data_IF_076057445522
#
_entry.id   IF_076057445522
#
_cell.length_a   1.000
_cell.length_b   1.000
_cell.length_c   1.000
_cell.angle_alpha   90.00
_cell.angle_beta   90.00
_cell.angle_gamma   90.00
#
_symmetry.space_group_name_H-M   'P 1'
#
loop_
_entity.id
_entity.type
_entity.pdbx_description
1 polymer ?
#
# COMPACT_ATOMS: atom_id res chain seq x y z
N UNK A 1 5.24 -12.39 1.34
CA UNK A 1 5.11 -10.70 0.73
C UNK A 1 4.45 -10.50 2.19
N UNK A 2 4.68 -9.94 3.06
CA UNK A 2 4.08 -9.48 4.02
C UNK A 2 4.01 -7.60 4.03
N UNK A 3 2.58 -7.52 4.59
CA UNK A 3 1.99 -6.56 4.28
C UNK A 3 1.11 -6.10 5.39
N UNK A 4 1.64 -4.89 5.86
CA UNK A 4 0.61 -4.27 7.25
C UNK A 4 0.49 -2.99 6.09
N UNK A 5 -1.27 -2.89 6.33
CA UNK A 5 -1.94 -1.70 5.64
C UNK A 5 -1.60 0.06 6.41
N UNK A 6 -1.64 0.79 5.80
CA UNK A 6 -1.98 1.81 6.27
C UNK A 6 -3.68 2.29 6.07
N UNK A 7 -4.27 2.86 7.05
CA UNK A 7 -5.56 3.70 6.76
C UNK A 7 -5.02 5.32 5.83
N UNK A 8 -5.45 5.18 4.96
CA UNK A 8 -4.59 6.18 3.89
C UNK A 8 -5.82 7.34 3.57
N UNK A 9 -7.14 6.84 4.02
CA UNK A 9 -7.90 8.08 3.62
C UNK A 9 -9.12 8.30 4.53
N UNK A 10 -10.11 9.01 4.92
CA UNK A 10 -11.01 9.58 5.47
C UNK A 10 -12.07 9.19 4.14
N UNK A 11 -11.75 8.77 3.45
CA UNK A 11 -12.17 8.61 1.64
C UNK A 11 -12.01 7.89 0.43
N UNK A 12 -10.98 6.61 1.53
CA UNK A 12 -10.56 5.21 0.94
C UNK A 12 -10.88 4.29 1.70
N UNK A 13 -11.62 3.29 1.15
CA UNK A 13 -12.09 2.03 1.80
C UNK A 13 -10.02 0.99 1.88
N UNK A 14 -9.95 0.50 2.87
CA UNK A 14 -8.60 0.24 2.78
C UNK A 14 -8.38 -0.74 2.23
N UNK A 15 -7.29 -1.89 1.70
CA UNK A 15 -7.41 -3.26 1.39
C UNK A 15 -7.84 -4.03 1.99
N UNK A 16 -7.80 -4.12 3.74
CA UNK A 16 -8.00 -4.73 4.97
C UNK A 16 -9.54 -4.42 4.81
N UNK A 17 -9.90 -3.91 4.27
CA UNK A 17 -11.64 -3.56 4.46
C UNK A 17 -12.47 -4.17 3.13
N UNK A 18 -11.31 -4.14 2.01
CA UNK A 18 -12.06 -4.98 0.89
C UNK A 18 -12.19 -6.30 1.27
N UNK A 19 -10.79 -7.01 1.99
CA UNK A 19 -10.81 -8.12 1.94
C UNK A 19 -11.62 -8.32 3.31
N UNK A 20 -12.04 -8.00 3.90
CA UNK A 20 -13.40 -8.20 5.25
C UNK A 20 -14.71 -8.62 4.46
N UNK A 21 -14.71 -8.15 3.04
CA UNK A 21 -15.76 -8.61 2.31
C UNK A 21 -15.93 -10.15 1.90
N UNK A 22 -14.56 -11.08 2.09
CA UNK A 22 -14.47 -12.26 2.09
C UNK A 22 -14.98 -12.81 3.33
N UNK A 23 -15.85 -13.96 3.64
CA UNK A 23 -16.42 -14.09 4.91
C UNK A 23 -15.02 -15.64 5.54
N UNK A 24 -15.50 -15.25 7.05
CA UNK A 24 -14.18 -15.41 7.61
C UNK A 24 -12.78 -15.36 7.60
N UNK A 25 -12.48 -14.45 6.54
CA UNK A 25 -11.26 -13.48 6.43
C UNK A 25 -11.30 -12.68 7.70
N UNK A 26 -9.59 -12.38 8.29
CA UNK A 26 -9.37 -11.64 9.50
C UNK A 26 -8.04 -11.07 8.85
N UNK A 27 -8.19 -9.81 9.48
CA UNK A 27 -7.38 -8.74 9.61
C UNK A 27 -6.73 -8.34 10.29
N UNK A 28 -6.78 -8.86 11.28
CA UNK A 28 -6.95 -8.35 13.02
C UNK A 28 -6.17 -9.70 13.44
N UNK A 29 -4.76 -9.80 13.01
CA UNK A 29 -3.76 -10.87 13.57
C UNK A 29 -3.10 -10.06 14.13
N UNK A 30 -2.76 -11.18 15.54
CA UNK A 30 -0.92 -10.68 16.13
C UNK A 30 -0.67 -11.17 15.07
N UNK A 31 1.12 -10.25 15.51
CA UNK A 31 2.22 -10.26 15.30
C UNK A 31 2.53 -12.39 14.77
N UNK A 32 2.74 -12.61 15.72
CA UNK A 32 2.59 -14.57 15.98
C UNK A 32 2.23 -14.98 14.78
N UNK A 33 0.83 -15.03 14.76
CA UNK A 33 -0.19 -15.04 13.78
C UNK A 33 0.25 -14.60 11.99
N UNK A 34 0.54 -13.15 12.32
CA UNK A 34 0.91 -12.89 10.85
C UNK A 34 2.06 -13.32 10.37
N UNK A 35 3.20 -13.82 11.22
CA UNK A 35 4.49 -14.13 11.23
C UNK A 35 4.28 -15.69 10.31
N UNK A 36 3.25 -16.54 11.51
CA UNK A 36 2.68 -17.68 10.96
C UNK A 36 2.50 -17.85 9.63
N UNK A 37 1.36 -17.39 9.28
CA UNK A 37 0.69 -16.94 8.43
C UNK A 37 1.75 -16.60 6.79
N UNK A 38 2.72 -15.39 7.03
CA UNK A 38 3.85 -15.18 5.74
C UNK A 38 4.87 -16.24 5.64
N UNK A 39 4.92 -17.14 6.92
CA UNK A 39 6.07 -18.73 6.78
C UNK A 39 4.99 -19.78 5.73
N UNK A 40 3.63 -19.63 5.94
CA UNK A 40 2.73 -20.73 5.71
C UNK A 40 2.61 -20.49 4.21
N UNK A 41 2.20 -19.48 3.90
CA UNK A 41 1.48 -19.46 2.44
C UNK A 41 2.98 -18.41 1.40
N UNK A 42 3.56 -17.93 2.21
CA UNK A 42 4.10 -16.69 1.57
C UNK A 42 3.81 -15.09 1.62
N UNK A 43 2.50 -14.92 1.91
CA UNK A 43 1.86 -13.61 2.19
C UNK A 43 0.65 -13.44 3.16
N UNK A 44 0.82 -12.51 3.80
CA UNK A 44 -0.46 -11.74 4.88
C UNK A 44 -0.89 -10.77 4.97
N UNK A 45 -1.84 -9.94 5.16
CA UNK A 45 -2.05 -8.71 5.11
C UNK A 45 -3.01 -8.45 6.69
N UNK A 46 -2.08 -7.14 7.50
CA UNK A 46 -2.72 -7.04 8.29
C UNK A 46 -3.11 -5.65 8.91
N UNK A 47 -4.10 -5.02 9.10
CA UNK A 47 -4.49 -4.19 9.63
C UNK A 47 -3.30 -3.00 10.33
N UNK A 48 -3.33 -1.71 10.50
CA UNK A 48 -2.44 -1.45 11.50
C UNK A 48 -2.50 -1.45 12.81
N UNK A 49 -0.72 -2.20 13.16
CA UNK A 49 -0.68 -2.63 14.20
C UNK A 49 0.34 -2.01 14.94
N UNK A 50 0.18 -1.80 16.59
CA UNK A 50 1.11 -1.07 17.25
C UNK A 50 2.05 -1.60 17.83
N UNK A 51 2.02 -2.93 17.58
CA UNK A 51 3.06 -3.28 18.24
C UNK A 51 4.17 -3.57 16.85
N UNK A 52 3.88 -3.19 15.82
CA UNK A 52 5.02 -3.07 14.46
C UNK A 52 5.38 -1.94 14.33
N UNK A 53 4.16 -1.08 14.46
CA UNK A 53 4.84 0.54 14.18
C UNK A 53 4.31 1.84 14.84
N UNK A 54 4.34 1.75 16.35
CA UNK A 54 3.78 2.54 17.02
C UNK A 54 4.02 4.21 16.99
N UNK A 55 5.25 4.17 16.51
CA UNK A 55 5.55 6.13 16.13
C UNK A 55 5.21 5.90 15.35
N UNK A 56 5.22 5.22 13.90
CA UNK A 56 4.71 5.70 12.80
C UNK A 56 3.01 5.66 13.16
N UNK A 57 2.12 4.83 13.80
CA UNK A 57 0.67 5.55 13.74
C UNK A 57 0.64 6.73 14.37
N UNK A 58 1.13 6.91 15.56
CA UNK A 58 1.18 8.34 16.18
C UNK A 58 1.32 9.70 15.48
N UNK A 59 2.52 9.42 14.76
CA UNK A 59 2.69 10.19 13.22
C UNK A 59 1.75 10.50 12.21
N UNK A 60 1.29 9.53 12.15
CA UNK A 60 0.28 9.59 11.06
C UNK A 60 -1.07 10.55 11.60
N UNK A 61 -1.61 10.11 12.76
CA UNK A 61 -2.19 11.13 13.50
C UNK A 61 -2.68 12.35 13.70
N UNK A 62 -0.85 12.66 14.06
CA UNK A 62 -0.60 14.11 14.09
C UNK A 62 -0.50 14.91 12.54
N UNK A 63 -0.20 14.21 11.77
CA UNK A 63 -0.08 14.48 10.34
C UNK A 63 -1.05 14.62 10.06
N UNK A 64 -2.51 14.00 10.07
CA UNK A 64 -3.70 14.09 9.62
C UNK A 64 -4.52 15.98 10.86
N UNK A 65 -3.98 15.56 11.57
CA UNK A 65 -4.34 16.55 12.80
C UNK A 65 -3.66 18.38 11.93
N UNK A 66 -2.42 18.25 11.18
CA UNK A 66 -2.36 19.70 10.93
C UNK A 66 -2.46 20.07 9.30
N UNK A 67 -2.78 18.78 9.09
CA UNK A 67 -2.91 19.16 7.14
C UNK A 67 -1.63 18.31 6.90
N UNK A 68 -0.43 17.83 7.00
CA UNK A 68 0.52 17.43 6.62
C UNK A 68 0.53 16.16 5.90
N UNK A 69 -0.18 15.67 5.47
CA UNK A 69 -0.30 14.31 4.64
C UNK A 69 0.50 14.27 3.79
N UNK A 70 0.63 15.19 2.31
CA UNK A 70 0.91 15.08 1.27
C UNK A 70 2.60 15.38 1.46
N UNK A 71 3.36 15.41 2.30
CA UNK A 71 4.29 15.64 2.63
C UNK A 71 5.38 15.02 2.29
N UNK A 72 6.35 14.91 1.27
CA UNK A 72 7.41 13.73 0.82
C UNK A 72 7.99 13.07 1.54
N UNK A 73 8.72 13.86 2.30
CA UNK A 73 9.04 13.38 3.61
C UNK A 73 8.56 12.35 4.84
N UNK A 74 7.52 12.65 4.99
CA UNK A 74 6.63 11.97 5.79
C UNK A 74 6.07 10.70 5.07
N UNK A 75 5.53 10.59 3.72
CA UNK A 75 5.12 9.98 3.17
C UNK A 75 6.39 8.73 2.80
N UNK A 76 7.69 9.17 2.52
CA UNK A 76 8.59 8.51 2.55
C UNK A 76 8.58 7.35 3.85
N UNK A 77 9.14 8.39 4.98
CA UNK A 77 8.94 7.26 6.25
C UNK A 77 8.35 6.37 6.70
N UNK A 78 6.82 6.95 6.84
CA UNK A 78 5.88 5.91 6.86
C UNK A 78 5.90 5.32 6.12
N UNK A 79 5.52 5.03 4.99
CA UNK A 79 5.81 4.05 3.39
C UNK A 79 6.72 3.05 4.08
N UNK A 80 7.90 3.52 3.98
CA UNK A 80 9.19 2.36 4.25
C UNK A 80 9.56 2.04 5.58
N UNK A 81 9.07 2.66 7.05
CA UNK A 81 9.05 1.67 8.32
C UNK A 81 7.97 0.75 8.40
N UNK A 82 6.80 1.28 8.05
CA UNK A 82 5.95 0.25 7.81
C UNK A 82 5.84 -1.25 7.38
N UNK A 83 6.64 -1.11 5.92
CA UNK A 83 7.12 -2.37 4.87
C UNK A 83 8.01 -2.90 5.70
N UNK A 84 9.49 -2.34 6.02
CA UNK A 84 10.42 -2.91 6.99
C UNK A 84 10.17 -3.39 7.92
N UNK A 85 9.30 -2.72 8.67
CA UNK A 85 8.92 -3.01 10.29
C UNK A 85 8.09 -4.74 10.34
N UNK A 86 7.14 -4.42 8.97
CA UNK A 86 6.69 -5.81 8.93
C UNK A 86 7.17 -6.98 8.27
N UNK A 87 8.58 -6.92 7.84
CA UNK A 87 9.70 -8.01 7.61
C UNK A 87 10.21 -7.80 6.19
N UNK A 88 9.60 -7.27 5.24
CA UNK A 88 10.16 -6.48 3.81
C UNK A 88 11.30 -6.81 3.56
N UNK A 89 12.03 -7.89 3.20
CA UNK A 89 13.57 -7.42 2.66
C UNK A 89 13.75 -6.34 1.43
N UNK A 90 12.79 -6.30 0.92
CA UNK A 90 12.72 -5.21 -0.28
C UNK A 90 11.20 -4.82 -0.83
N UNK A 91 10.64 -3.51 -1.06
CA UNK A 91 9.84 -3.40 -1.59
C UNK A 91 9.65 -2.54 -2.62
N UNK A 92 8.75 -2.88 -3.94
CA UNK A 92 7.85 -1.86 -4.60
C UNK A 92 7.00 -0.66 -4.44
N UNK A 93 7.14 -0.07 -4.79
CA UNK A 93 6.10 1.09 -4.60
C UNK A 93 5.28 1.88 -5.68
N UNK A 94 4.55 1.91 -5.66
CA UNK A 94 3.20 2.02 -6.90
C UNK A 94 3.30 3.92 -6.01
N UNK A 95 4.04 4.85 -7.04
CA UNK A 95 3.64 6.33 -6.66
C UNK A 95 2.40 6.87 -7.64
N UNK A 96 1.00 7.00 -7.30
CA UNK A 96 0.21 7.38 -8.24
C UNK A 96 0.18 9.22 -8.29
N UNK A 97 0.19 9.62 -9.52
CA UNK A 97 -0.17 10.76 -9.64
C UNK A 97 -1.17 11.34 -10.12
N UNK A 98 -2.23 12.50 -10.40
CA UNK A 98 -3.26 12.83 -11.03
C UNK A 98 -4.56 13.13 -9.59
N UNK A 99 -5.57 13.88 -11.07
CA UNK A 99 -6.51 13.73 -10.51
C UNK A 99 -7.23 13.03 -8.58
N UNK A 100 -7.11 11.92 -8.94
CA UNK A 100 -7.54 10.50 -8.09
C UNK A 100 -6.02 10.81 -6.52
N UNK A 101 -5.46 11.21 -6.73
CA UNK A 101 -4.01 11.18 -5.39
C UNK A 101 -4.13 12.37 -5.47
N UNK A 102 -3.57 12.48 -3.93
CA UNK A 102 -2.77 13.85 -3.39
C UNK A 102 -1.71 14.14 -3.89
N UNK A 103 -1.21 13.64 -4.85
CA UNK A 103 0.00 14.30 -5.59
C UNK A 103 -0.93 14.23 -6.98
N UNK A 104 -0.42 15.60 -7.27
CA UNK A 104 -1.06 16.33 -8.46
C UNK A 104 -0.56 16.28 -9.54
N UNK A 105 0.89 16.77 -9.36
CA UNK A 105 1.81 16.90 -10.51
C UNK A 105 2.79 15.89 -10.30
N UNK A 106 3.38 15.48 -12.11
CA UNK A 106 4.24 14.01 -12.22
C UNK A 106 5.36 14.29 -11.41
N UNK A 107 6.00 15.80 -11.67
CA UNK A 107 7.15 15.72 -11.33
C UNK A 107 7.30 15.82 -9.28
N UNK A 108 6.45 16.14 -9.01
CA UNK A 108 6.23 15.40 -6.89
C UNK A 108 6.25 14.23 -6.89
N UNK A 109 5.50 13.70 -7.83
CA UNK A 109 5.91 12.31 -7.96
C UNK A 109 6.91 11.55 -8.19
N UNK A 110 7.44 11.95 -9.07
CA UNK A 110 8.82 11.60 -9.18
C UNK A 110 9.56 11.89 -8.32
N UNK A 111 9.56 12.97 -7.94
CA UNK A 111 10.71 13.54 -6.03
C UNK A 111 10.17 12.71 -5.26
N UNK A 112 8.94 11.80 -5.13
CA UNK A 112 8.42 11.07 -4.12
C UNK A 112 9.29 9.38 -4.61
N UNK A 113 9.10 8.98 -5.27
CA UNK A 113 9.68 7.64 -6.18
C UNK A 113 11.65 8.00 -5.30
N UNK A 114 12.33 9.19 -6.22
CA UNK A 114 13.41 9.60 -5.52
C UNK A 114 13.83 9.14 -4.11
N UNK A 115 12.95 10.21 -3.71
CA UNK A 115 12.79 9.68 -2.08
C UNK A 115 13.03 8.46 -1.08
N UNK A 116 11.98 7.86 -1.81
CA UNK A 116 11.60 6.20 -1.20
C UNK A 116 12.80 5.38 -1.91
N UNK A 117 13.05 5.84 -3.21
CA UNK A 117 15.03 4.52 -3.67
C UNK A 117 16.07 5.05 -2.75
N UNK A 118 15.95 6.35 -3.07
CA UNK A 118 17.19 6.62 -1.98
C UNK A 118 17.21 6.53 -0.38
N UNK A 119 16.54 6.62 0.46
CA UNK A 119 16.00 6.23 1.89
C UNK A 119 15.81 4.78 1.63
N UNK A 120 15.62 3.87 1.25
CA UNK A 120 15.56 2.33 0.93
C UNK A 120 17.27 1.90 0.89
N UNK A 121 17.91 2.62 -0.18
CA UNK A 121 19.21 2.18 -0.58
C UNK A 121 19.96 2.96 1.10
N UNK A 122 19.65 3.91 1.63
CA UNK A 122 20.83 4.16 2.37
C UNK A 122 20.35 3.28 3.98
N UNK A 123 19.45 2.51 4.07
CA UNK A 123 18.73 1.59 4.90
C UNK A 123 19.34 0.29 4.34
N UNK A 124 20.16 0.14 3.31
CA UNK A 124 20.29 -1.34 1.99
C UNK A 124 18.99 -2.02 1.97
N UNK A 125 18.37 -1.78 1.75
CA UNK A 125 16.88 -2.51 1.15
C UNK A 125 16.53 -2.22 -0.08
N UNK A 126 16.06 -3.05 -0.27
CA UNK A 126 15.57 -3.00 -2.34
C UNK A 126 14.51 -1.89 -2.29
N UNK A 127 14.63 -1.43 -2.99
CA UNK A 127 13.55 -0.47 -3.20
C UNK A 127 13.33 0.51 -4.49
N UNK A 128 12.24 0.22 -5.01
CA UNK A 128 11.60 0.10 -6.87
C UNK A 128 10.92 1.08 -6.54
N UNK A 129 10.58 1.82 -7.18
CA UNK A 129 9.22 2.84 -7.17
C UNK A 129 8.81 3.32 -8.64
N UNK A 130 7.41 2.92 -9.01
CA UNK A 130 6.68 3.05 -10.36
C UNK A 130 6.49 4.53 -9.78
N UNK A 131 6.27 5.37 -10.88
CA UNK A 131 5.35 6.95 -11.32
C UNK A 131 4.13 6.03 -11.99
N UNK A 132 2.79 6.30 -11.56
CA UNK A 132 1.61 5.65 -12.49
C UNK A 132 0.81 6.89 -12.55
N UNK A 133 0.07 6.82 -13.25
CA UNK A 133 -1.35 7.57 -13.44
C UNK A 133 -2.35 7.39 -12.82
N UNK A 134 -3.00 8.73 -12.23
CA UNK A 134 -4.27 8.10 -11.66
C UNK A 134 -5.37 8.79 -11.86
N UNK A 135 -5.43 9.69 -12.83
CA UNK A 135 -6.42 10.64 -13.64
C UNK A 135 -7.77 9.76 -14.15
N UNK A 136 -7.65 8.66 -14.03
CA UNK A 136 -8.92 7.48 -14.36
C UNK A 136 -8.71 6.64 -13.07
N UNK A 137 -10.33 5.75 -12.89
CA UNK A 137 -10.31 4.61 -11.81
C UNK A 137 -9.52 3.78 -13.00
N UNK A 138 -8.68 2.97 -12.03
CA UNK A 138 -8.01 1.59 -12.54
C UNK A 138 -9.29 0.63 -12.59
N UNK A 139 -9.10 -0.21 -13.46
CA UNK A 139 -10.19 -1.34 -13.56
C UNK A 139 -11.54 -0.65 -13.94
N UNK A 140 -12.45 -1.77 -13.77
CA UNK A 140 -14.11 -1.27 -14.11
C UNK A 140 -15.22 -1.02 -12.91
N UNK A 141 -14.43 -1.71 -11.87
CA UNK A 141 -15.70 -2.03 -11.03
C UNK A 141 -15.41 -0.96 -9.33
N UNK A 142 -16.47 -0.03 -8.69
CA UNK A 142 -16.03 0.52 -7.73
C UNK A 142 -16.83 -0.18 -6.84
N UNK A 143 -16.53 -0.06 -5.47
CA UNK A 143 -16.60 -0.64 -3.96
C UNK A 143 -16.19 -2.10 -3.57
N UNK A 144 -16.28 -2.17 -2.25
CA UNK A 144 -15.36 -3.01 -1.79
C UNK A 144 -15.65 -4.49 -2.59
N UNK A 145 -16.61 -5.12 -2.39
CA UNK A 145 -17.21 -6.49 -2.71
C UNK A 145 -16.71 -6.56 -4.73
N UNK A 146 -16.84 -5.74 -4.93
CA UNK A 146 -17.28 -5.61 -6.43
C UNK A 146 -15.67 -5.62 -7.07
N UNK A 147 -14.76 -4.35 -6.68
CA UNK A 147 -13.67 -4.73 -6.64
C UNK A 147 -12.47 -6.01 -6.36
N UNK A 148 -13.10 -6.67 -5.13
CA UNK A 148 -12.19 -7.95 -5.12
C UNK A 148 -12.97 -8.78 -5.90
N UNK A 149 -14.24 -8.87 -6.49
CA UNK A 149 -14.51 -9.74 -7.30
C UNK A 149 -13.23 -9.67 -8.69
N UNK A 150 -13.25 -8.77 -8.93
CA UNK A 150 -12.81 -8.30 -10.19
C UNK A 150 -10.79 -8.36 -10.18
N UNK A 151 -10.71 -8.02 -8.64
CA UNK A 151 -8.98 -8.53 -8.11
C UNK A 151 -9.04 -10.59 -8.56
N UNK A 152 -10.19 -11.10 -8.12
CA UNK A 152 -10.09 -12.82 -7.73
C UNK A 152 -10.40 -12.86 -9.38
N UNK A 153 -11.18 -12.13 -10.57
CA UNK A 153 -11.25 -12.73 -11.70
C UNK A 153 -10.06 -12.28 -12.94
N UNK A 154 -8.88 -11.07 -12.30
CA UNK A 154 -7.56 -10.61 -12.88
C UNK A 154 -6.62 -12.02 -12.52
N UNK A 155 -6.83 -12.24 -11.10
CA UNK A 155 -6.22 -13.85 -10.40
C UNK A 155 -6.00 -14.95 -11.40
N UNK A 156 -7.53 -14.80 -12.00
CA UNK A 156 -7.46 -15.88 -13.12
C UNK A 156 -7.16 -15.60 -14.48
N UNK A 157 -6.77 -14.82 -15.20
CA UNK A 157 -6.36 -13.93 -15.93
C UNK A 157 -7.49 -13.51 -16.43
N UNK A 158 -8.47 -13.01 -15.89
CA UNK A 158 -9.73 -12.30 -16.84
C UNK A 158 -10.31 -10.80 -16.70
N UNK A 159 -9.14 -10.50 -15.76
CA UNK A 159 -9.57 -8.88 -15.50
C UNK A 159 -9.45 -7.60 -16.70
N UNK A 160 -9.76 -6.75 -16.39
CA UNK A 160 -9.49 -5.58 -16.82
C UNK A 160 -8.30 -5.47 -17.39
N UNK A 161 -7.56 -4.86 -18.81
CA UNK A 161 -6.45 -4.68 -19.62
C UNK A 161 -5.54 -3.81 -18.71
N UNK A 162 -5.83 -2.69 -17.91
CA UNK A 162 -5.86 -1.85 -17.70
C UNK A 162 -4.43 -2.23 -16.15
N UNK A 163 -5.73 -2.77 -15.37
CA UNK A 163 -5.36 -3.26 -13.97
C UNK A 163 -4.24 -4.53 -14.27
N UNK A 164 -4.42 -5.19 -15.11
CA UNK A 164 -3.55 -6.61 -15.63
C UNK A 164 -2.35 -5.85 -15.98
N UNK A 165 -2.15 -5.01 -16.63
CA UNK A 165 -0.80 -3.90 -17.28
C UNK A 165 -0.13 -3.51 -15.90
N UNK A 166 -0.66 -2.81 -14.81
CA UNK A 166 -0.09 -2.28 -13.70
C UNK A 166 0.16 -3.61 -12.86
N UNK A 167 -0.35 -4.76 -12.56
CA UNK A 167 0.10 -5.89 -11.53
C UNK A 167 1.09 -6.28 -12.58
N UNK A 168 1.43 -6.74 -13.56
CA UNK A 168 2.55 -7.18 -14.45
C UNK A 168 3.92 -6.82 -14.27
N UNK A 169 3.37 -5.24 -14.10
CA UNK A 169 4.46 -4.02 -13.95
C UNK A 169 4.94 -4.22 -12.66
N UNK A 170 4.30 -4.34 -11.78
CA UNK A 170 4.89 -4.66 -9.92
C UNK A 170 5.15 -5.55 -9.78
N UNK A 171 4.90 -6.66 -10.15
CA UNK A 171 5.34 -8.26 -9.63
C UNK A 171 6.82 -8.13 -10.92
#
# INVERSE_FOLDING_TARGET
MPMMNGDDEEFLTSNCEKLKAIPKIRTDLDLEEFHAQVRKIGCAFIDRNVEISPVEISLYELRQKIGAIPSIPFITAGTLSRKFASGAEGVVVDVKWGKGSFIRDVEDAKQLARSITRVGRLMKRRCVALVTDNNQPLGNCLGASLELIEAIELLKGEGPEDLQDLVMKLG
#
